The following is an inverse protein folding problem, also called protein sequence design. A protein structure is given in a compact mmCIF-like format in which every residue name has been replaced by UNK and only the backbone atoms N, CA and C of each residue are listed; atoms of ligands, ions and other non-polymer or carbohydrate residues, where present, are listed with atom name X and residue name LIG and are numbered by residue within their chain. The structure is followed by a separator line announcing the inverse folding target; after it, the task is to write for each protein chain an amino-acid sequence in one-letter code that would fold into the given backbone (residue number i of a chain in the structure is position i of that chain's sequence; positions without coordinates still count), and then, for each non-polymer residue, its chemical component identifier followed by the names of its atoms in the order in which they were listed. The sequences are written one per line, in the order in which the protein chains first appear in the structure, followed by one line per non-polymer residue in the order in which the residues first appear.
data_IF_909010249703
#
_entry.id   IF_909010249703
#
_cell.length_a   1.000
_cell.length_b   1.000
_cell.length_c   1.000
_cell.angle_alpha   90.00
_cell.angle_beta   90.00
_cell.angle_gamma   90.00
#
_symmetry.space_group_name_H-M   'P 1'
#
loop_
_entity.id
_entity.type
_entity.pdbx_description
1 polymer ?
#
# COMPACT_ATOMS: atom_id res chain seq x y z
N UNK A 1 28.52 -21.31 -49.60
CA UNK A 1 27.25 -21.33 -50.33
C UNK A 1 26.31 -20.44 -49.99
N UNK A 2 26.00 -19.23 -50.82
CA UNK A 2 25.22 -18.70 -50.90
C UNK A 2 24.20 -17.56 -49.59
N UNK A 3 24.34 -16.50 -49.71
CA UNK A 3 23.88 -15.46 -49.25
C UNK A 3 22.49 -15.45 -49.96
N UNK A 4 21.62 -14.74 -49.39
CA UNK A 4 20.39 -14.14 -50.02
C UNK A 4 19.89 -12.71 -48.65
N UNK A 5 20.20 -11.70 -49.37
CA UNK A 5 19.08 -10.30 -48.73
C UNK A 5 18.17 -10.03 -49.49
N UNK A 6 17.07 -9.79 -49.05
CA UNK A 6 15.83 -8.66 -49.33
C UNK A 6 15.33 -7.69 -48.36
N UNK A 7 15.54 -6.81 -48.48
CA UNK A 7 14.77 -5.78 -48.70
C UNK A 7 12.86 -5.31 -47.63
N UNK A 8 12.82 -4.50 -47.14
CA UNK A 8 11.85 -3.72 -47.27
C UNK A 8 10.42 -3.36 -47.53
N UNK A 9 9.94 -3.16 -46.82
CA UNK A 9 8.80 -2.58 -46.84
C UNK A 9 7.52 -1.44 -45.13
N UNK A 10 7.95 -0.73 -45.27
CA UNK A 10 7.09 0.23 -44.33
C UNK A 10 6.12 1.09 -44.70
N UNK A 11 4.93 0.88 -43.64
CA UNK A 11 3.86 1.97 -43.97
C UNK A 11 3.46 2.96 -42.78
N UNK A 12 3.90 3.78 -43.10
CA UNK A 12 2.97 5.62 -43.48
C UNK A 12 2.28 5.66 -42.27
N UNK A 13 2.58 6.81 -41.32
CA UNK A 13 1.91 7.71 -40.47
C UNK A 13 1.08 8.56 -41.27
N UNK A 14 -0.03 9.22 -40.98
CA UNK A 14 -0.43 10.29 -41.23
C UNK A 14 0.16 11.74 -40.10
N UNK A 15 0.79 12.58 -40.42
CA UNK A 15 0.81 13.49 -40.12
C UNK A 15 -0.72 14.23 -40.27
N UNK A 16 -1.31 14.84 -39.89
CA UNK A 16 -0.94 15.94 -39.07
C UNK A 16 -2.55 17.11 -39.18
N UNK A 17 -2.94 17.72 -38.19
CA UNK A 17 -3.63 19.23 -38.23
C UNK A 17 -3.96 19.69 -36.86
N UNK A 18 -2.92 21.15 -36.54
CA UNK A 18 -3.18 21.94 -35.46
C UNK A 18 -4.74 23.01 -35.63
N UNK A 19 -5.12 22.97 -34.58
CA UNK A 19 -5.81 24.32 -34.17
C UNK A 19 -6.73 23.58 -32.64
N UNK A 20 -7.05 25.01 -31.89
CA UNK A 20 -6.90 26.31 -31.79
C UNK A 20 -6.98 26.73 -29.99
N UNK A 21 -6.06 27.48 -29.91
CA UNK A 21 -6.08 28.15 -28.55
C UNK A 21 -7.33 28.78 -28.55
N UNK A 22 -7.87 28.75 -27.51
CA UNK A 22 -8.85 29.55 -26.53
C UNK A 22 -9.04 29.58 -25.07
N UNK A 23 -8.95 30.74 -24.57
CA UNK A 23 -8.68 30.98 -23.79
C UNK A 23 -9.83 31.89 -22.40
N UNK A 24 -9.71 31.26 -21.27
CA UNK A 24 -11.16 32.31 -20.01
C UNK A 24 -12.07 31.79 -19.97
N UNK A 25 -12.50 32.50 -18.87
CA UNK A 25 -12.31 32.80 -17.95
C UNK A 25 -12.32 31.79 -16.59
N UNK A 26 -11.38 32.96 -15.25
CA UNK A 26 -11.92 32.29 -13.80
C UNK A 26 -12.96 33.29 -13.26
N UNK A 27 -13.66 32.68 -12.85
CA UNK A 27 -15.20 33.28 -11.60
C UNK A 27 -14.46 33.18 -10.75
N UNK A 28 -14.31 33.83 -9.20
CA UNK A 28 -14.16 34.20 -8.33
C UNK A 28 -15.94 33.36 -7.79
N UNK A 29 -16.05 32.75 -6.69
CA UNK A 29 -17.19 32.54 -6.22
C UNK A 29 -16.86 32.72 -4.49
N UNK A 30 -16.99 33.73 -3.60
CA UNK A 30 -16.43 33.86 -2.57
C UNK A 30 -17.94 33.42 -1.75
N UNK A 31 -18.05 32.69 -0.47
CA UNK A 31 -19.23 31.99 0.29
C UNK A 31 -18.94 32.22 1.48
N UNK A 32 -19.47 33.12 1.67
CA UNK A 32 -19.44 33.79 3.71
C UNK A 32 -19.77 32.58 4.50
N UNK A 33 -18.81 33.09 5.36
CA UNK A 33 -19.05 32.42 7.10
C UNK A 33 -20.10 32.81 7.54
N UNK A 34 -21.10 31.97 8.44
CA UNK A 34 -21.71 32.14 9.13
C UNK A 34 -21.10 32.39 10.45
N UNK A 35 -20.98 33.79 11.06
CA UNK A 35 -21.18 33.52 12.61
C UNK A 35 -21.72 32.89 12.98
N UNK A 36 -21.17 32.13 14.59
CA UNK A 36 -22.28 31.38 15.45
C UNK A 36 -21.36 31.99 16.82
N UNK A 37 -22.60 32.45 17.65
CA UNK A 37 -22.46 33.13 19.16
C UNK A 37 -21.63 32.38 19.87
N UNK A 38 -20.87 32.86 20.54
CA UNK A 38 -20.26 32.56 21.80
C UNK A 38 -21.39 32.42 22.93
N UNK A 39 -22.00 32.54 23.70
CA UNK A 39 -22.90 32.14 25.12
C UNK A 39 -21.93 31.04 26.36
N UNK A 40 -21.45 31.80 26.95
CA UNK A 40 -21.01 31.11 28.41
C UNK A 40 -22.04 30.81 29.22
N UNK A 41 -21.52 29.56 30.02
CA UNK A 41 -22.22 29.16 30.91
C UNK A 41 -21.36 28.25 32.19
N UNK A 42 -21.02 29.41 33.09
CA UNK A 42 -20.20 28.72 34.07
C UNK A 42 -20.82 28.23 35.20
N UNK A 43 -19.89 27.21 36.16
CA UNK A 43 -21.04 27.03 37.78
C UNK A 43 -21.19 25.83 37.38
N UNK A 44 -20.72 24.48 38.09
CA UNK A 44 -19.98 24.76 39.47
C UNK A 44 -19.35 22.64 39.55
N UNK A 45 -18.12 23.03 40.36
CA UNK A 45 -17.85 21.68 40.38
C UNK A 45 -18.38 21.21 42.23
N UNK A 46 -18.94 19.81 42.58
CA UNK A 46 -18.45 19.23 43.79
C UNK A 46 -18.03 17.85 43.59
N UNK A 47 -17.30 17.40 44.30
CA UNK A 47 -16.57 16.25 44.17
C UNK A 47 -17.29 15.00 45.22
N UNK A 48 -17.00 14.06 44.90
CA UNK A 48 -16.90 12.26 45.68
C UNK A 48 -17.59 12.23 47.05
N UNK A 49 -17.44 11.02 47.35
CA UNK A 49 -16.89 9.80 47.38
C UNK A 49 -17.61 8.18 47.62
N UNK A 50 -17.11 7.36 46.90
CA UNK A 50 -17.15 5.99 47.75
C UNK A 50 -17.70 5.12 48.11
N UNK A 51 -18.35 4.02 47.65
CA UNK A 51 -17.22 2.69 47.87
C UNK A 51 -18.17 1.45 47.55
N UNK A 52 -17.35 0.05 47.59
CA UNK A 52 -18.00 -0.97 47.74
C UNK A 52 -18.61 -2.04 47.07
N UNK A 53 -18.85 -3.39 46.80
CA UNK A 53 -17.74 -4.20 46.80
C UNK A 53 -18.44 -5.62 46.15
N UNK A 54 -17.73 -6.36 45.85
CA UNK A 54 -17.99 -8.01 46.19
C UNK A 54 -17.13 -8.75 44.91
N UNK A 55 -16.39 -9.39 45.60
CA UNK A 55 -15.48 -10.66 45.03
C UNK A 55 -15.38 -11.80 45.99
N UNK A 56 -15.50 -13.11 45.19
CA UNK A 56 -15.36 -14.51 45.41
C UNK A 56 -15.25 -15.60 44.25
N UNK A 57 -15.25 -16.98 44.65
CA UNK A 57 -13.96 -17.85 44.34
C UNK A 57 -13.90 -18.38 43.02
N UNK A 58 -12.78 -18.75 42.33
CA UNK A 58 -11.45 -19.70 42.43
C UNK A 58 -11.83 -21.08 42.55
N UNK A 59 -11.08 -21.78 41.06
CA UNK A 59 -10.49 -23.07 40.87
C UNK A 59 -9.41 -22.79 40.26
N UNK A 60 -8.43 -23.43 41.29
CA UNK A 60 -6.72 -24.12 40.65
C UNK A 60 -7.32 -24.87 39.61
N UNK A 61 -5.81 -25.72 38.61
CA UNK A 61 -4.62 -24.96 38.52
C UNK A 61 -4.37 -25.55 37.60
N UNK A 62 -2.95 -25.90 37.33
CA UNK A 62 -1.68 -25.77 36.40
C UNK A 62 -1.87 -26.71 34.96
N UNK A 63 -1.36 -25.91 33.91
CA UNK A 63 -0.33 -26.62 33.03
C UNK A 63 0.54 -25.14 32.67
N UNK A 64 2.10 -25.33 33.41
CA UNK A 64 3.30 -24.05 33.25
C UNK A 64 3.55 -24.71 31.52
N UNK A 65 3.22 -23.43 31.15
CA UNK A 65 3.82 -23.00 29.81
C UNK A 65 4.94 -21.62 29.37
N UNK A 66 6.04 -21.38 29.92
CA UNK A 66 6.14 -20.06 30.09
C UNK A 66 6.14 -19.00 28.63
N UNK A 67 5.16 -18.67 28.60
CA UNK A 67 5.14 -17.42 27.60
C UNK A 67 5.86 -16.38 28.25
N UNK A 68 7.22 -15.82 27.71
CA UNK A 68 7.37 -14.80 27.83
C UNK A 68 6.72 -13.37 27.31
N UNK A 69 5.75 -13.43 27.29
CA UNK A 69 5.03 -11.78 27.36
C UNK A 69 5.90 -10.78 27.96
N UNK A 70 6.73 -10.28 26.93
CA UNK A 70 7.75 -9.05 27.17
C UNK A 70 6.16 -7.77 26.18
N UNK A 71 5.97 -7.50 27.57
CA UNK A 71 4.69 -6.23 27.34
C UNK A 71 5.67 -5.25 26.83
N UNK A 72 5.93 -4.94 25.36
CA UNK A 72 6.96 -4.06 24.32
C UNK A 72 5.82 -2.75 24.89
N UNK A 73 6.53 -1.66 25.54
CA UNK A 73 6.22 -0.40 25.74
C UNK A 73 5.82 0.08 24.20
N UNK A 74 4.98 0.52 24.08
CA UNK A 74 4.67 1.35 22.64
C UNK A 74 5.64 2.58 22.77
N UNK A 75 6.09 2.83 21.71
CA UNK A 75 6.88 4.13 21.60
C UNK A 75 6.40 4.97 21.02
N UNK A 76 5.79 6.07 22.13
CA UNK A 76 5.34 6.72 22.23
C UNK A 76 5.54 8.30 21.56
N UNK A 77 5.15 8.53 20.38
CA UNK A 77 6.02 9.50 19.22
C UNK A 77 6.54 10.62 19.60
N UNK A 78 6.87 11.30 20.98
CA UNK A 78 7.88 12.07 21.09
C UNK A 78 9.35 12.50 20.23
N UNK A 79 9.32 13.64 19.87
CA UNK A 79 10.18 13.61 18.57
C UNK A 79 11.52 13.35 19.76
N UNK A 80 12.60 12.82 19.49
CA UNK A 80 13.75 13.05 20.09
C UNK A 80 14.77 14.26 19.31
N UNK A 81 14.95 15.04 20.29
CA UNK A 81 15.83 15.92 20.36
C UNK A 81 17.36 15.68 19.31
N UNK A 82 17.45 14.69 19.26
CA UNK A 82 18.68 14.15 18.45
C UNK A 82 17.91 13.12 17.54
N UNK A 83 17.34 13.15 16.73
CA UNK A 83 16.57 12.48 15.65
C UNK A 83 16.63 12.87 14.16
N UNK A 84 16.75 12.59 12.85
CA UNK A 84 16.62 12.40 11.73
C UNK A 84 14.89 12.54 11.34
N UNK A 85 14.40 13.64 10.92
CA UNK A 85 13.37 13.79 10.15
C UNK A 85 13.14 14.09 8.61
N UNK A 86 12.60 13.32 8.06
CA UNK A 86 12.54 14.05 6.50
C UNK A 86 11.24 14.22 5.89
N UNK A 87 11.56 16.05 5.72
CA UNK A 87 10.28 16.57 5.57
C UNK A 87 9.81 16.51 3.76
N UNK A 88 8.93 15.61 4.20
CA UNK A 88 8.82 15.00 2.46
C UNK A 88 7.64 16.60 1.80
N UNK A 89 7.61 17.54 2.32
CA UNK A 89 6.87 18.89 2.08
C UNK A 89 8.60 19.59 0.92
N UNK A 90 8.98 19.17 1.70
CA UNK A 90 10.59 20.35 1.39
C UNK A 90 11.57 19.20 0.74
N UNK A 91 11.30 18.00 0.43
CA UNK A 91 12.10 17.11 0.10
C UNK A 91 13.81 16.62 0.50
N UNK A 92 13.74 17.18 1.35
CA UNK A 92 14.83 16.99 2.47
C UNK A 92 14.95 16.39 4.14
N UNK A 93 16.03 16.04 4.35
CA UNK A 93 16.04 15.96 5.84
C UNK A 93 16.31 16.92 6.80
N UNK A 94 16.34 17.02 8.24
CA UNK A 94 16.23 17.85 8.93
C UNK A 94 16.20 17.36 10.29
N UNK A 95 17.11 18.18 11.18
CA UNK A 95 17.24 17.71 12.61
C UNK A 95 16.37 17.82 13.71
N UNK A 96 16.58 17.06 14.78
CA UNK A 96 15.56 17.77 16.00
C UNK A 96 15.52 19.21 15.75
N UNK A 97 16.13 19.35 16.15
CA UNK A 97 16.60 21.56 16.20
C UNK A 97 15.75 21.94 14.61
N UNK A 98 15.82 21.48 14.09
CA UNK A 98 14.74 21.54 12.57
C UNK A 98 15.93 22.54 11.63
N UNK A 99 17.21 22.01 11.85
CA UNK A 99 18.37 22.66 11.05
C UNK A 99 18.37 20.90 9.89
N UNK A 100 18.94 22.10 8.60
CA UNK A 100 19.26 20.92 7.91
C UNK A 100 20.68 20.25 8.16
N UNK A 101 20.83 18.64 8.23
CA UNK A 101 21.90 18.00 8.52
C UNK A 101 22.73 18.14 7.67
N UNK A 102 24.12 18.44 7.55
CA UNK A 102 25.05 17.95 6.91
C UNK A 102 25.38 17.09 6.31
N UNK A 103 24.91 17.05 4.48
CA UNK A 103 25.04 15.89 3.93
C UNK A 103 27.04 15.66 3.70
N UNK A 104 27.22 14.61 3.77
CA UNK A 104 28.70 14.28 3.96
C UNK A 104 29.31 13.74 2.57
N UNK A 105 27.84 13.45 2.01
CA UNK A 105 28.23 12.19 1.00
C UNK A 105 26.70 12.13 -0.14
N UNK A 106 26.44 12.10 -1.31
CA UNK A 106 25.57 11.97 -2.19
C UNK A 106 25.77 10.17 -2.88
N UNK A 107 25.13 9.20 -2.23
CA UNK A 107 25.53 8.08 -3.07
C UNK A 107 24.20 7.98 -4.06
N UNK A 108 24.56 8.28 -5.43
CA UNK A 108 23.28 8.11 -6.24
C UNK A 108 23.57 6.83 -6.92
N UNK A 109 23.17 5.82 -6.95
CA UNK A 109 23.45 4.14 -7.28
C UNK A 109 22.44 4.01 -8.51
N UNK A 110 22.53 3.20 -9.12
CA UNK A 110 21.57 2.85 -10.47
C UNK A 110 20.45 2.42 -10.47
N UNK A 111 20.16 1.57 -8.91
CA UNK A 111 19.04 1.09 -8.61
C UNK A 111 18.37 1.74 -7.11
N UNK A 112 19.20 2.34 -6.42
CA UNK A 112 18.72 2.96 -5.49
C UNK A 112 19.47 4.01 -4.71
N UNK A 113 19.26 5.25 -4.12
CA UNK A 113 19.98 6.46 -4.03
C UNK A 113 19.87 5.99 -2.24
N UNK A 114 21.37 6.77 -1.82
CA UNK A 114 21.62 6.73 -0.58
C UNK A 114 22.33 8.44 0.31
N UNK A 115 22.36 8.97 0.96
CA UNK A 115 22.95 10.19 1.38
C UNK A 115 23.77 9.81 2.58
N UNK A 116 24.91 10.04 3.11
CA UNK A 116 25.04 10.30 4.51
C UNK A 116 25.20 11.30 4.75
N UNK A 117 24.68 11.19 6.17
CA UNK A 117 24.39 12.94 7.17
C UNK A 117 24.83 12.69 7.99
N UNK A 118 25.49 14.20 8.48
CA UNK A 118 25.45 14.33 9.93
C UNK A 118 25.00 15.34 10.77
N UNK A 119 24.12 15.35 11.60
CA UNK A 119 23.88 16.37 12.29
C UNK A 119 24.82 16.96 13.27
N UNK A 120 24.86 18.28 13.24
CA UNK A 120 25.44 18.83 14.80
C UNK A 120 24.35 18.21 16.12
N UNK A 121 25.54 17.50 16.68
CA UNK A 121 25.17 16.81 18.05
C UNK A 121 25.11 15.27 18.09
N UNK A 122 24.71 14.83 16.76
CA UNK A 122 24.52 13.25 16.69
C UNK A 122 25.40 12.62 17.07
N UNK A 123 25.31 11.61 17.11
CA UNK A 123 25.83 10.44 17.34
C UNK A 123 26.83 9.77 16.54
N UNK A 124 27.17 10.48 15.72
CA UNK A 124 27.82 9.72 14.42
C UNK A 124 27.36 9.83 13.45
N UNK A 125 27.72 9.87 12.27
CA UNK A 125 27.29 10.06 10.76
C UNK A 125 26.06 9.27 10.79
N UNK A 126 25.29 8.59 9.83
CA UNK A 126 23.78 8.12 9.31
C UNK A 126 23.81 8.46 7.82
N UNK A 127 23.51 6.96 7.58
CA UNK A 127 22.89 6.53 6.39
C UNK A 127 21.28 6.55 6.24
N UNK A 128 21.29 7.75 5.06
CA UNK A 128 19.70 8.32 4.41
C UNK A 128 19.67 6.97 3.31
N UNK A 129 18.24 6.28 3.50
CA UNK A 129 17.74 5.73 2.00
C UNK A 129 16.35 7.07 1.41
N UNK A 130 17.06 7.11 0.21
CA UNK A 130 16.22 8.57 -0.65
C UNK A 130 16.02 7.79 -1.62
N UNK A 131 15.65 6.68 -2.24
CA UNK A 131 15.10 6.65 -3.07
C UNK A 131 13.13 7.11 -3.57
N UNK A 132 12.83 6.52 -2.46
CA UNK A 132 11.61 7.12 -2.45
C UNK A 132 11.28 9.07 -1.95
N UNK A 133 12.29 9.58 -1.77
CA UNK A 133 12.27 11.04 -1.02
C UNK A 133 11.76 11.80 -2.49
N UNK A 134 11.59 11.31 -3.56
CA UNK A 134 11.44 12.54 -4.39
C UNK A 134 10.43 12.05 -5.51
N UNK A 135 9.37 12.49 -5.42
CA UNK A 135 8.50 12.52 -6.81
C UNK A 135 7.40 13.57 -6.38
N UNK A 136 6.51 13.89 -7.35
CA UNK A 136 5.38 14.86 -8.03
C UNK A 136 4.21 14.33 -6.95
N UNK A 137 4.35 12.74 -6.31
CA UNK A 137 3.00 12.58 -5.81
C UNK A 137 3.62 12.84 -4.27
N UNK A 138 3.22 13.75 -3.96
CA UNK A 138 3.88 14.05 -2.78
C UNK A 138 3.46 13.00 -1.44
N UNK A 139 2.30 12.38 -1.66
CA UNK A 139 1.54 11.14 -0.65
C UNK A 139 2.38 9.59 -0.54
N UNK A 140 3.42 9.47 -2.20
CA UNK A 140 4.10 8.74 -2.34
C UNK A 140 5.57 9.24 -1.94
N UNK A 141 5.91 10.29 -1.22
CA UNK A 141 6.98 10.46 -0.91
C UNK A 141 7.34 9.16 0.90
N UNK A 142 8.46 8.63 1.38
CA UNK A 142 9.22 8.61 2.42
C UNK A 142 10.46 8.49 2.24
N UNK A 143 11.02 8.16 3.81
CA UNK A 143 12.40 8.08 3.58
C UNK A 143 12.75 7.69 4.80
N UNK A 144 14.11 7.43 5.16
CA UNK A 144 14.39 6.68 5.99
C UNK A 144 16.26 6.86 6.89
N UNK A 145 16.66 6.96 7.44
CA UNK A 145 18.07 7.56 8.55
C UNK A 145 18.21 6.29 8.97
N UNK A 146 19.46 5.89 8.98
CA UNK A 146 19.84 4.74 10.31
C UNK A 146 21.77 4.72 10.26
N UNK A 147 22.21 4.41 11.63
CA UNK A 147 23.61 4.42 12.38
C UNK A 147 22.77 3.33 13.12
N UNK A 148 24.04 2.46 13.67
CA UNK A 148 24.55 1.42 14.31
C UNK A 148 23.22 1.23 15.45
N UNK A 149 22.73 2.63 16.00
CA UNK A 149 22.08 2.75 16.94
C UNK A 149 20.28 2.73 16.94
N UNK A 150 20.16 3.17 15.69
CA UNK A 150 18.85 3.51 15.68
C UNK A 150 18.79 3.85 14.21
N UNK A 151 16.84 3.71 13.73
CA UNK A 151 16.02 3.96 12.78
C UNK A 151 15.36 4.88 12.71
N UNK A 152 15.48 6.37 11.95
CA UNK A 152 14.68 6.94 11.65
C UNK A 152 13.89 7.02 11.05
N UNK A 153 12.72 6.99 10.79
CA UNK A 153 11.42 6.36 9.64
C UNK A 153 10.51 8.08 9.84
N UNK A 154 10.31 8.48 8.24
CA UNK A 154 9.77 9.54 8.19
C UNK A 154 8.74 9.40 6.73
N UNK A 155 7.67 9.94 6.98
CA UNK A 155 6.72 9.85 6.21
C UNK A 155 5.83 11.06 5.87
N UNK A 156 5.20 10.87 4.54
CA UNK A 156 4.49 12.27 4.50
C UNK A 156 3.12 12.62 5.36
N UNK A 157 2.93 13.51 5.63
CA UNK A 157 1.05 13.74 6.13
C UNK A 157 0.37 13.28 5.46
N UNK A 158 -0.75 12.59 5.68
CA UNK A 158 -1.98 12.00 4.75
C UNK A 158 -3.53 13.07 5.94
N UNK A 159 -3.52 14.03 4.81
CA UNK A 159 -4.89 14.84 4.79
C UNK A 159 -5.84 14.01 6.06
N UNK A 160 -5.98 14.17 6.83
CA UNK A 160 -7.74 13.64 7.46
C UNK A 160 -6.74 12.43 8.50
N UNK A 161 -5.59 11.59 8.20
CA UNK A 161 -5.27 10.75 9.06
C UNK A 161 -5.23 10.81 10.56
N UNK A 162 -5.78 9.83 11.08
CA UNK A 162 -6.12 10.22 12.64
C UNK A 162 -4.80 9.89 13.42
N UNK A 163 -4.18 8.82 12.69
CA UNK A 163 -3.00 7.85 13.33
C UNK A 163 -2.14 7.62 12.39
N UNK A 164 -0.67 6.38 12.72
CA UNK A 164 -0.19 6.07 12.31
C UNK A 164 0.48 4.75 12.49
N UNK A 165 -0.15 3.12 12.02
CA UNK A 165 0.26 2.67 12.74
C UNK A 165 1.74 2.37 12.14
N UNK A 166 3.18 1.72 13.10
CA UNK A 166 4.37 1.28 12.75
C UNK A 166 4.51 0.23 13.08
N UNK A 167 5.18 -0.55 11.86
CA UNK A 167 5.86 -2.30 12.61
C UNK A 167 7.06 -2.33 11.67
N UNK A 168 7.77 -3.45 12.35
CA UNK A 168 8.57 -3.92 12.09
C UNK A 168 9.10 -5.29 12.13
N UNK A 169 9.06 -6.00 11.10
CA UNK A 169 9.58 -7.07 10.27
C UNK A 169 8.33 -8.03 10.83
N UNK A 170 6.87 -7.15 10.89
CA UNK A 170 5.69 -7.67 10.76
C UNK A 170 5.03 -7.14 12.18
N UNK A 171 5.87 -6.80 13.42
CA UNK A 171 5.51 -6.46 14.70
C UNK A 171 5.47 -5.44 15.07
N UNK A 172 4.13 -4.67 15.56
CA UNK A 172 3.81 -3.53 16.14
C UNK A 172 4.65 -2.76 16.97
N UNK A 173 5.67 -1.60 16.49
CA UNK A 173 6.41 -1.38 17.59
C UNK A 173 5.88 0.19 18.07
N UNK A 174 4.77 0.81 17.15
CA UNK A 174 4.35 2.18 17.80
C UNK A 174 3.45 2.26 17.10
N UNK A 175 2.64 3.77 17.65
CA UNK A 175 1.59 4.24 16.98
C UNK A 175 1.27 5.74 17.32
N UNK A 176 1.40 6.27 16.48
CA UNK A 176 1.90 7.96 16.31
C UNK A 176 0.59 8.86 15.18
N UNK A 177 0.77 9.92 15.71
CA UNK A 177 0.00 11.21 14.91
C UNK A 177 0.94 11.80 14.41
N UNK A 178 2.21 11.90 14.74
CA UNK A 178 3.06 12.27 13.70
C UNK A 178 3.66 11.88 12.78
N UNK A 179 4.44 12.25 11.78
CA UNK A 179 4.78 11.63 10.55
C UNK A 179 6.10 11.05 10.52
N UNK A 180 6.67 10.65 11.44
CA UNK A 180 8.29 10.55 11.55
C UNK A 180 7.90 9.40 13.12
N UNK A 181 9.14 8.38 13.26
CA UNK A 181 9.32 7.17 14.52
C UNK A 181 10.81 7.03 14.20
N UNK A 182 11.78 6.77 15.42
CA UNK A 182 12.73 6.72 15.94
C UNK A 182 12.67 5.43 16.71
N UNK A 183 13.02 4.30 16.00
CA UNK A 183 13.43 3.07 16.47
C UNK A 183 14.58 2.60 17.11
N UNK A 184 14.97 2.54 18.04
CA UNK A 184 16.51 2.15 19.13
C UNK A 184 16.41 0.83 19.69
N UNK A 185 15.47 -0.02 19.12
CA UNK A 185 15.69 -1.43 19.87
C UNK A 185 16.45 -2.11 18.56
N UNK A 186 16.97 -1.33 17.24
CA UNK A 186 17.41 -2.05 16.25
C UNK A 186 18.95 -3.01 16.74
N UNK A 187 19.76 -4.03 15.67
CA UNK A 187 20.84 -4.35 15.90
C UNK A 187 21.64 -3.84 14.95
N UNK A 188 23.04 -4.02 15.06
CA UNK A 188 23.86 -3.07 13.93
C UNK A 188 23.95 -4.37 13.22
N UNK A 189 24.02 -3.92 11.34
CA UNK A 189 23.88 -5.30 10.65
C UNK A 189 22.66 -5.57 10.50
N UNK A 190 21.65 -5.34 10.62
CA UNK A 190 20.76 -6.28 10.55
C UNK A 190 19.85 -5.61 9.16
N UNK A 191 19.26 -6.31 8.46
CA UNK A 191 18.38 -5.77 7.23
C UNK A 191 17.12 -5.84 7.89
N UNK A 192 15.64 -4.43 8.00
CA UNK A 192 14.25 -4.88 8.59
C UNK A 192 13.64 -4.15 7.53
N UNK A 193 12.59 -4.81 7.03
CA UNK A 193 11.23 -3.80 6.63
C UNK A 193 10.23 -3.29 8.17
N UNK A 194 10.19 -2.23 7.39
CA UNK A 194 9.35 -1.21 8.28
C UNK A 194 7.91 -0.69 7.73
N UNK A 195 6.78 -1.01 7.97
CA UNK A 195 5.82 -0.91 7.77
C UNK A 195 4.76 0.14 8.42
N UNK A 196 4.48 1.60 7.26
CA UNK A 196 3.72 2.24 8.30
C UNK A 196 2.68 2.17 7.49
N UNK A 197 1.37 1.92 8.19
CA UNK A 197 -0.30 2.20 7.53
C UNK A 197 -1.11 2.98 8.35
N UNK A 198 -1.73 3.84 7.48
CA UNK A 198 -3.28 4.24 8.13
C UNK A 198 -4.23 4.32 6.78
N UNK A 199 -5.35 5.13 7.79
CA UNK A 199 -6.78 5.27 6.50
C UNK A 199 -6.95 6.92 6.82
N UNK A 200 -7.45 7.25 5.05
CA UNK A 200 -7.73 8.60 5.70
C UNK A 200 -9.06 8.96 4.00
N UNK A 201 -9.14 10.00 4.73
CA UNK A 201 -10.33 10.23 3.29
C UNK A 201 -10.08 10.68 2.36
N UNK A 202 -10.66 9.71 1.11
CA UNK A 202 -10.35 9.74 -0.53
C UNK A 202 -10.34 11.00 -1.15
N UNK A 203 -9.62 11.74 -1.85
CA UNK A 203 -9.72 13.02 -2.84
C UNK A 203 -11.33 12.53 -3.72
N UNK A 204 -11.93 13.77 -4.03
CA UNK A 204 -13.41 13.89 -4.55
C UNK A 204 -13.04 13.24 -6.16
N UNK A 205 -11.98 13.63 -6.75
CA UNK A 205 -11.23 13.04 -8.04
C UNK A 205 -10.90 12.13 -8.01
N UNK A 206 -11.11 10.79 -7.14
CA UNK A 206 -10.90 9.50 -7.29
C UNK A 206 -12.53 8.89 -6.52
N UNK A 207 -13.41 9.34 -6.35
CA UNK A 207 -14.69 9.24 -6.34
C UNK A 207 -14.97 8.35 -7.32
N UNK A 208 -16.13 7.24 -7.42
CA UNK A 208 -16.82 6.67 -8.56
C UNK A 208 -18.03 7.21 -8.34
N UNK A 209 -19.55 7.09 -9.43
CA UNK A 209 -20.28 7.88 -9.72
C UNK A 209 -21.31 7.46 -8.32
N UNK A 210 -21.19 6.30 -8.42
CA UNK A 210 -21.73 5.76 -6.77
C UNK A 210 -21.60 5.88 -5.92
N UNK A 211 -20.17 6.33 -5.56
CA UNK A 211 -19.72 7.26 -4.13
C UNK A 211 -19.88 8.42 -3.92
N UNK A 212 -20.07 9.57 -5.27
CA UNK A 212 -20.66 10.41 -5.29
C UNK A 212 -22.34 10.66 -5.19
N UNK A 213 -23.12 9.59 -5.21
CA UNK A 213 -24.29 9.29 -4.86
C UNK A 213 -24.63 8.67 -3.62
N UNK A 214 -23.71 8.16 -3.19
CA UNK A 214 -23.75 7.97 -1.90
C UNK A 214 -23.54 9.16 -0.74
N UNK A 215 -22.39 9.59 -1.05
CA UNK A 215 -22.18 11.03 -0.62
C UNK A 215 -23.37 12.01 -0.74
N UNK A 216 -23.96 12.42 -1.78
CA UNK A 216 -24.42 12.99 -1.46
C UNK A 216 -26.03 13.03 -1.30
N UNK A 217 -26.28 11.71 -0.57
CA UNK A 217 -27.05 11.15 0.27
C UNK A 217 -26.84 10.95 1.77
N UNK A 218 -25.82 10.81 2.12
CA UNK A 218 -25.81 10.81 3.48
C UNK A 218 -24.65 11.70 4.33
N UNK A 219 -23.59 12.30 3.20
CA UNK A 219 -22.51 12.86 3.35
C UNK A 219 -21.09 11.90 3.71
N UNK A 220 -21.58 10.57 3.72
CA UNK A 220 -20.30 9.43 3.64
C UNK A 220 -19.27 9.68 2.97
N UNK A 221 -17.77 9.92 3.74
CA UNK A 221 -17.06 10.32 2.38
C UNK A 221 -15.83 8.60 2.51
N UNK A 222 -15.74 8.43 1.06
CA UNK A 222 -14.70 7.17 0.61
C UNK A 222 -13.65 7.42 1.64
N UNK A 223 -13.33 6.28 2.13
CA UNK A 223 -11.88 6.02 2.55
C UNK A 223 -10.87 5.43 2.02
N UNK A 224 -9.71 5.71 1.82
CA UNK A 224 -8.64 5.36 1.09
C UNK A 224 -8.04 4.88 2.43
N UNK A 225 -6.73 3.34 2.23
CA UNK A 225 -6.04 3.27 3.10
C UNK A 225 -4.62 3.85 2.48
N UNK A 226 -3.44 3.85 3.19
CA UNK A 226 -1.94 4.39 2.53
C UNK A 226 -1.31 2.95 3.40
N UNK A 227 0.03 3.00 3.14
CA UNK A 227 0.56 1.82 2.97
C UNK A 227 2.23 2.16 2.69
N UNK A 228 3.26 2.48 3.71
CA UNK A 228 4.59 2.54 3.31
C UNK A 228 5.17 1.25 4.04
N UNK A 229 6.11 0.91 2.94
CA UNK A 229 7.05 0.04 2.83
C UNK A 229 8.73 0.51 3.01
N UNK A 230 9.60 0.41 3.99
CA UNK A 230 10.91 0.87 3.89
C UNK A 230 12.23 -0.36 4.35
N UNK A 231 12.75 -0.45 3.53
CA UNK A 231 13.63 -2.04 3.63
C UNK A 231 15.53 -1.17 3.87
N UNK A 232 15.04 -1.23 5.50
CA UNK A 232 15.85 -0.19 6.03
C UNK A 232 17.36 -1.74 5.92
N UNK A 233 18.95 -0.62 5.81
CA UNK A 233 20.32 -1.77 6.79
C UNK A 233 20.28 -0.97 8.02
N UNK A 234 20.42 -1.31 8.59
CA UNK A 234 21.26 -0.50 9.76
C UNK A 234 22.74 -1.13 9.59
N UNK A 235 23.73 -0.07 9.94
CA UNK A 235 25.13 -0.06 9.94
C UNK A 235 25.77 -0.92 11.14
N UNK A 236 26.85 -1.97 10.92
CA UNK A 236 27.53 -2.68 12.02
C UNK A 236 28.31 -1.40 12.77
N UNK A 237 28.49 -0.05 12.39
CA UNK A 237 28.74 0.58 13.44
C UNK A 237 28.64 2.46 12.87
N UNK A 238 28.91 3.15 13.57
CA UNK A 238 28.66 4.78 13.18
C UNK A 238 29.54 5.59 12.69
N UNK A 239 30.61 4.51 11.92
CA UNK A 239 31.21 5.50 11.11
C UNK A 239 31.58 5.27 9.26
N UNK A 240 32.15 6.33 8.56
CA UNK A 240 31.98 6.30 7.45
C UNK A 240 32.09 4.95 6.53
N UNK A 241 32.97 4.44 7.10
CA UNK A 241 33.40 3.34 5.86
C UNK A 241 32.43 1.91 6.30
N UNK A 242 31.69 2.24 7.61
CA UNK A 242 30.26 1.21 7.71
C UNK A 242 29.35 1.73 7.20
N UNK A 243 28.92 2.77 6.75
CA UNK A 243 27.57 3.28 6.68
C UNK A 243 27.74 3.04 5.12
N UNK A 244 28.74 3.11 4.32
CA UNK A 244 29.16 3.05 2.94
C UNK A 244 29.06 1.63 2.40
N UNK A 245 29.60 0.97 3.13
CA UNK A 245 29.38 -0.76 2.74
C UNK A 245 28.36 -1.39 3.27
N UNK A 246 27.47 -0.15 4.32
CA UNK A 246 25.70 -0.60 4.13
C UNK A 246 25.22 -0.18 2.68
N UNK A 247 25.17 1.15 2.11
CA UNK A 247 25.05 1.38 1.44
C UNK A 247 25.39 0.50 -0.21
N UNK A 248 26.57 0.14 -0.31
CA UNK A 248 26.99 -0.87 -1.33
C UNK A 248 26.17 -2.21 -1.03
N UNK A 249 26.29 -2.73 0.24
CA UNK A 249 25.16 -4.10 -0.13
C UNK A 249 23.86 -3.74 -0.69
N UNK A 250 23.40 -2.79 -0.34
CA UNK A 250 21.73 -2.28 -0.21
C UNK A 250 21.72 -1.90 -1.84
N UNK A 251 22.35 -1.19 -2.38
CA UNK A 251 22.31 -1.46 -4.14
C UNK A 251 22.75 -2.63 -5.20
N UNK A 252 23.56 -3.25 -4.03
CA UNK A 252 24.47 -4.83 -5.04
C UNK A 252 22.82 -5.66 -4.80
N UNK A 253 22.53 -5.78 -3.56
CA UNK A 253 20.82 -6.46 -3.76
C UNK A 253 19.78 -6.01 -4.45
N UNK A 254 19.79 -4.75 -4.33
CA UNK A 254 18.47 -3.95 -5.56
C UNK A 254 19.01 -3.68 -7.37
N UNK A 255 20.24 -3.70 -7.44
CA UNK A 255 20.86 -4.10 -9.03
C UNK A 255 20.45 -5.64 -8.95
N UNK A 256 20.60 -6.61 -8.52
CA UNK A 256 20.24 -7.67 -8.42
C UNK A 256 18.89 -8.07 -9.01
N UNK A 257 18.03 -7.14 -8.99
CA UNK A 257 16.72 -7.01 -9.28
C UNK A 257 16.31 -7.17 -10.82
N UNK A 258 15.71 -8.06 -11.66
CA UNK A 258 15.66 -6.70 -13.04
C UNK A 258 14.15 -6.67 -13.65
N UNK A 259 13.34 -6.97 -12.57
CA UNK A 259 11.93 -6.93 -12.90
C UNK A 259 11.25 -6.89 -11.32
N UNK A 260 10.23 -6.35 -11.09
CA UNK A 260 9.62 -6.59 -10.13
C UNK A 260 8.29 -6.37 -10.59
N UNK A 261 6.87 -7.19 -9.94
CA UNK A 261 5.66 -7.29 -10.68
C UNK A 261 4.73 -6.90 -9.08
N UNK A 262 3.16 -6.74 -9.59
CA UNK A 262 2.40 -6.97 -8.88
C UNK A 262 0.94 -6.80 -8.88
N UNK A 263 0.71 -7.72 -8.40
CA UNK A 263 -0.20 -8.96 -8.78
C UNK A 263 -1.18 -8.30 -8.11
N UNK A 264 -2.81 -8.04 -8.33
CA UNK A 264 -3.69 -7.86 -7.70
C UNK A 264 -4.65 -9.12 -7.94
N UNK A 265 -5.02 -10.42 -7.44
CA UNK A 265 -5.84 -11.29 -7.57
C UNK A 265 -7.23 -10.84 -6.42
N UNK A 266 -7.97 -11.48 -6.59
CA UNK A 266 -9.57 -11.90 -5.88
C UNK A 266 -10.32 -13.44 -6.05
N UNK A 267 -10.28 -13.60 -4.98
CA UNK A 267 -11.51 -15.48 -4.72
C UNK A 267 -12.20 -15.28 -3.97
N UNK A 268 -12.63 -16.85 -4.08
CA UNK A 268 -13.78 -17.05 -3.41
C UNK A 268 -13.47 -18.10 -2.75
N UNK A 269 -13.56 -18.04 -1.01
CA UNK A 269 -12.65 -18.61 -0.52
C UNK A 269 -13.53 -20.24 -0.36
N UNK A 270 -14.70 -20.19 -0.25
CA UNK A 270 -15.32 -21.00 0.06
C UNK A 270 -16.00 -22.19 -1.33
N UNK A 271 -15.94 -23.24 -1.49
CA UNK A 271 -16.07 -24.30 -2.48
C UNK A 271 -17.30 -23.74 -3.11
N UNK A 272 -18.38 -23.43 -2.66
CA UNK A 272 -20.01 -22.83 -3.16
C UNK A 272 -20.13 -21.94 -2.81
N UNK A 273 -21.05 -21.16 -3.26
CA UNK A 273 -21.71 -19.61 -2.94
C UNK A 273 -22.61 -19.74 -3.24
N UNK A 274 -23.99 -19.21 -3.11
CA UNK A 274 -25.37 -18.93 -3.42
C UNK A 274 -25.64 -17.38 -4.15
N UNK A 275 -25.97 -17.63 -5.63
CA UNK A 275 -26.37 -16.27 -6.44
C UNK A 275 -27.31 -15.27 -5.44
N UNK A 276 -26.91 -13.82 -5.37
CA UNK A 276 -27.84 -13.09 -4.89
C UNK A 276 -29.02 -12.59 -6.03
N UNK A 277 -29.88 -12.12 -5.35
CA UNK A 277 -31.15 -11.50 -6.51
C UNK A 277 -30.19 -10.83 -7.37
N UNK A 278 -31.19 -11.19 -8.63
CA UNK A 278 -30.49 -10.30 -10.34
C UNK A 278 -29.22 -11.21 -10.83
N UNK A 279 -29.24 -12.18 -10.58
CA UNK A 279 -28.14 -13.60 -10.99
C UNK A 279 -29.84 -14.31 -12.08
N UNK A 280 -29.65 -14.68 -12.83
CA UNK A 280 -30.37 -15.42 -13.36
C UNK A 280 -30.44 -17.31 -12.87
N UNK A 281 -29.43 -17.68 -12.24
CA UNK A 281 -29.70 -19.14 -12.07
C UNK A 281 -29.53 -18.30 -10.48
N UNK A 282 -31.19 -18.87 -9.22
CA UNK A 282 -30.57 -18.12 -7.85
C UNK A 282 -31.38 -19.40 -7.14
N UNK A 283 -32.55 -19.30 -6.53
CA UNK A 283 -33.09 -20.78 -6.10
C UNK A 283 -32.61 -22.36 -6.82
N UNK A 284 -32.47 -22.76 -5.98
CA UNK A 284 -32.20 -24.43 -6.26
C UNK A 284 -30.82 -24.26 -7.34
N UNK A 285 -29.91 -23.25 -7.36
CA UNK A 285 -28.28 -23.22 -8.11
C UNK A 285 -27.14 -22.56 -7.14
N UNK A 286 -25.93 -23.13 -7.26
CA UNK A 286 -25.12 -22.21 -6.71
C UNK A 286 -23.64 -22.23 -7.40
N UNK A 287 -22.94 -21.17 -7.38
CA UNK A 287 -21.59 -20.78 -8.08
C UNK A 287 -20.40 -21.76 -7.36
N UNK A 288 -19.73 -21.95 -8.42
CA UNK A 288 -18.16 -22.85 -7.83
C UNK A 288 -17.83 -21.38 -7.44
N UNK A 289 -16.97 -21.81 -6.07
CA UNK A 289 -15.44 -20.57 -5.81
C UNK A 289 -14.56 -21.22 -6.01
N UNK A 290 -13.65 -20.82 -5.23
CA UNK A 290 -12.07 -20.79 -5.54
C UNK A 290 -11.94 -22.43 -4.54
N UNK A 291 -12.43 -22.10 -3.66
CA UNK A 291 -12.12 -23.20 -2.79
C UNK A 291 -10.34 -23.40 -1.86
N UNK A 292 -10.33 -22.12 -1.53
CA UNK A 292 -8.92 -21.93 -1.01
C UNK A 292 -8.71 -20.68 0.25
N UNK A 293 -7.39 -20.36 0.53
CA UNK A 293 -6.76 -19.43 1.20
C UNK A 293 -5.97 -18.62 0.46
N UNK A 294 -5.37 -17.19 1.01
CA UNK A 294 -4.52 -16.75 0.34
C UNK A 294 -3.39 -17.40 -0.39
N UNK A 295 -2.94 -16.98 -1.01
CA UNK A 295 -1.50 -17.49 -1.38
C UNK A 295 -0.61 -16.76 -2.24
N UNK A 296 0.57 -16.89 -1.99
CA UNK A 296 1.59 -16.08 -2.59
C UNK A 296 2.12 -17.02 -3.64
N UNK A 297 1.66 -17.97 -4.47
CA UNK A 297 1.91 -18.86 -5.59
C UNK A 297 0.86 -18.79 -6.63
N UNK A 298 1.96 -18.65 -8.15
CA UNK A 298 1.21 -17.87 -9.49
C UNK A 298 0.01 -18.29 -9.74
N UNK A 299 0.00 -19.83 -9.70
CA UNK A 299 -1.13 -20.58 -10.48
C UNK A 299 -2.34 -20.85 -9.28
N UNK A 300 -2.65 -20.07 -8.32
CA UNK A 300 -3.91 -20.48 -7.97
C UNK A 300 -5.03 -19.93 -8.45
N UNK A 301 -6.34 -20.47 -8.56
CA UNK A 301 -7.37 -20.38 -8.91
C UNK A 301 -7.93 -18.84 -8.51
N UNK A 302 -8.83 -18.28 -9.25
CA UNK A 302 -9.34 -16.99 -9.43
C UNK A 302 -10.53 -16.19 -9.66
N UNK A 303 -10.95 -15.18 -9.80
CA UNK A 303 -12.21 -14.30 -9.71
C UNK A 303 -11.32 -13.45 -10.83
N UNK A 304 -10.65 -12.90 -10.46
CA UNK A 304 -9.75 -11.67 -11.23
C UNK A 304 -8.48 -12.06 -11.05
N UNK A 305 -7.43 -12.06 -12.05
CA UNK A 305 -6.31 -11.92 -11.80
C UNK A 305 -5.92 -10.45 -12.67
N UNK A 306 -5.11 -9.63 -11.93
CA UNK A 306 -4.04 -8.34 -12.49
C UNK A 306 -2.55 -8.31 -12.21
N UNK A 307 -2.13 -8.83 -13.56
CA UNK A 307 -0.41 -8.29 -12.98
C UNK A 307 -0.17 -8.11 -13.88
N UNK A 308 0.70 -6.57 -13.25
CA UNK A 308 1.66 -6.00 -14.12
C UNK A 308 2.84 -5.90 -13.23
N UNK A 309 3.89 -5.82 -14.43
CA UNK A 309 5.68 -6.00 -14.78
C UNK A 309 6.44 -4.66 -14.65
N UNK A 310 7.05 -4.57 -14.33
CA UNK A 310 7.88 -3.04 -14.00
C UNK A 310 9.61 -3.70 -14.15
N UNK A 311 10.14 -4.05 -15.74
CA UNK A 311 11.24 -4.29 -16.21
C UNK A 311 12.50 -3.01 -16.14
N UNK A 312 13.29 -3.02 -14.86
CA UNK A 312 13.89 -1.82 -14.45
C UNK A 312 14.99 -1.38 -15.56
N UNK A 313 15.97 -2.27 -15.88
CA UNK A 313 17.02 -1.98 -16.71
C UNK A 313 17.07 -1.33 -17.98
N UNK A 314 15.80 -2.16 -18.50
CA UNK A 314 15.25 -2.04 -19.76
C UNK A 314 13.74 -0.45 -19.92
N UNK A 315 13.51 -0.13 -18.60
CA UNK A 315 13.17 0.87 -18.10
C UNK A 315 11.92 0.98 -19.02
N UNK A 316 11.02 -0.62 -18.95
CA UNK A 316 9.59 -0.68 -20.05
C UNK A 316 8.86 -1.91 -19.09
N UNK A 317 7.53 -1.87 -19.59
CA UNK A 317 6.64 -2.67 -18.50
C UNK A 317 5.74 -3.32 -19.33
N UNK A 318 4.97 -4.15 -18.57
CA UNK A 318 4.02 -5.04 -19.09
C UNK A 318 3.33 -5.31 -18.25
N UNK A 319 1.87 -5.87 -18.59
CA UNK A 319 0.91 -6.46 -17.76
C UNK A 319 -0.17 -7.72 -18.63
N UNK A 320 -0.67 -7.94 -17.50
CA UNK A 320 -1.50 -9.45 -18.23
C UNK A 320 -3.00 -8.98 -17.36
N UNK A 321 -4.25 -9.68 -17.59
CA UNK A 321 -5.29 -9.93 -16.85
C UNK A 321 -6.03 -11.75 -17.23
N UNK A 322 -6.37 -12.01 -16.34
CA UNK A 322 -7.25 -13.35 -16.42
C UNK A 322 -8.54 -13.09 -15.32
N UNK A 323 -9.76 -13.45 -15.96
CA UNK A 323 -10.65 -13.73 -15.51
C UNK A 323 -11.57 -15.52 -14.90
N UNK A 324 -11.23 -15.44 -13.66
CA UNK A 324 -11.97 -17.22 -13.90
C UNK A 324 -13.14 -17.13 -14.07
N UNK A 325 -13.43 -18.73 -15.21
CA UNK A 325 -14.99 -18.92 -15.39
C UNK A 325 -15.91 -18.83 -14.24
N UNK A 326 -16.92 -18.77 -14.57
CA UNK A 326 -17.80 -18.60 -13.60
C UNK A 326 -18.39 -20.31 -14.25
N UNK A 327 -18.95 -21.06 -12.85
CA UNK A 327 -19.43 -22.22 -13.18
C UNK A 327 -20.60 -22.37 -12.17
N UNK A 328 -21.87 -22.54 -12.94
CA UNK A 328 -22.90 -22.93 -12.01
C UNK A 328 -23.66 -24.22 -11.98
N UNK A 329 -24.14 -25.04 -10.91
CA UNK A 329 -24.35 -26.23 -10.68
C UNK A 329 -26.08 -26.16 -9.87
N UNK A 330 -26.93 -27.49 -9.89
CA UNK A 330 -27.89 -27.15 -9.22
C UNK A 330 -27.53 -27.29 -7.75
N UNK A 331 -28.10 -27.28 -6.38
CA UNK A 331 -27.66 -27.61 -5.18
C UNK A 331 -27.62 -29.21 -4.71
N UNK A 332 -27.94 -29.60 -5.65
CA UNK A 332 -27.68 -31.32 -5.92
C UNK A 332 -26.37 -31.49 -6.72
N UNK A 333 -25.84 -30.74 -7.28
CA UNK A 333 -24.50 -31.20 -7.39
C UNK A 333 -24.46 -31.08 -9.22
N UNK A 334 -25.75 -31.38 -9.75
CA UNK A 334 -25.30 -31.01 -11.18
C UNK A 334 -25.09 -30.03 -11.95
N UNK A 335 -23.72 -29.79 -12.92
CA UNK A 335 -23.36 -29.16 -13.85
C UNK A 335 -24.65 -28.51 -14.21
N UNK A 336 -24.61 -26.98 -14.84
CA UNK A 336 -25.68 -25.98 -15.76
C UNK A 336 -25.30 -25.27 -17.09
N UNK A 337 -23.67 -25.01 -16.01
CA UNK A 337 -23.70 -23.77 -17.47
C UNK A 337 -22.06 -22.97 -16.92
N UNK A 338 -21.08 -23.11 -17.71
CA UNK A 338 -19.89 -21.87 -17.52
C UNK A 338 -20.13 -21.11 -18.54
N UNK A 339 -19.16 -19.87 -17.97
CA UNK A 339 -19.12 -18.50 -18.68
C UNK A 339 -18.32 -17.90 -18.20
N UNK A 340 -17.14 -17.22 -19.30
CA UNK A 340 -16.44 -16.14 -18.65
C UNK A 340 -17.02 -14.88 -18.65
N UNK A 341 -16.71 -13.88 -17.51
CA UNK A 341 -16.62 -12.48 -17.55
C UNK A 341 -16.02 -11.80 -18.88
N UNK A 342 -16.33 -10.43 -18.95
CA UNK A 342 -15.75 -9.52 -19.70
C UNK A 342 -14.92 -8.97 -18.77
N UNK A 343 -13.52 -8.71 -18.87
CA UNK A 343 -12.53 -8.07 -18.14
C UNK A 343 -12.03 -6.46 -18.89
N UNK A 344 -12.53 -6.30 -19.39
CA UNK A 344 -12.85 -4.63 -20.46
C UNK A 344 -12.50 -3.78 -19.62
N UNK A 345 -12.80 -3.44 -18.32
CA UNK A 345 -12.74 -2.70 -16.96
C UNK A 345 -11.33 -2.85 -16.21
N UNK A 346 -10.79 -4.14 -16.42
CA UNK A 346 -9.88 -4.02 -15.81
C UNK A 346 -8.48 -3.50 -16.72
N UNK A 347 -7.23 -2.93 -16.31
CA UNK A 347 -6.39 -2.45 -16.46
C UNK A 347 -5.35 -2.09 -15.27
N UNK A 348 -3.75 -1.76 -15.85
CA UNK A 348 -2.82 -1.55 -15.32
C UNK A 348 -1.94 -0.57 -16.06
N UNK A 349 -1.69 0.44 -15.43
CA UNK A 349 -0.97 1.62 -16.14
C UNK A 349 0.10 2.36 -15.02
N UNK A 350 1.19 2.35 -15.91
CA UNK A 350 2.27 2.92 -15.45
C UNK A 350 2.51 4.57 -15.60
N UNK A 351 2.16 4.95 -14.65
CA UNK A 351 2.02 6.92 -15.01
C UNK A 351 3.88 7.44 -14.78
N UNK A 352 4.92 6.64 -14.12
CA UNK A 352 5.76 7.43 -14.40
C UNK A 352 7.04 5.97 -14.13
N UNK A 353 8.19 6.28 -14.83
CA UNK A 353 9.22 5.04 -14.53
C UNK A 353 10.74 5.16 -14.89
N UNK A 354 11.56 5.09 -13.80
CA UNK A 354 13.11 5.53 -13.99
C UNK A 354 13.29 4.11 -13.62
N UNK A 355 15.02 4.03 -13.68
CA UNK A 355 15.53 2.56 -12.99
C UNK A 355 15.53 2.21 -12.11
N UNK A 356 15.08 3.31 -11.18
CA UNK A 356 14.96 2.78 -9.51
C UNK A 356 13.57 2.86 -8.67
N UNK A 357 12.34 3.70 -9.27
CA UNK A 357 11.23 3.61 -9.02
C UNK A 357 10.51 3.87 -9.86
N UNK A 358 8.86 2.53 -10.05
CA UNK A 358 8.03 3.22 -10.70
C UNK A 358 6.16 3.43 -9.85
N UNK A 359 5.67 4.69 -10.79
CA UNK A 359 4.25 4.76 -10.05
C UNK A 359 3.52 4.07 -11.38
N UNK A 360 2.54 3.22 -10.62
CA UNK A 360 1.58 2.85 -11.10
C UNK A 360 0.10 2.39 -10.71
N UNK A 361 -0.72 2.43 -11.17
CA UNK A 361 -1.93 2.12 -11.30
C UNK A 361 -2.84 0.92 -11.80
N UNK A 362 -3.24 -0.27 -10.76
CA UNK A 362 -3.92 -0.61 -11.21
C UNK A 362 -5.41 -0.81 -11.04
N UNK A 363 -6.48 -1.28 -11.52
CA UNK A 363 -7.80 -1.08 -11.65
C UNK A 363 -8.17 -2.82 -11.86
N UNK A 364 -9.31 -3.29 -10.61
CA UNK A 364 -9.64 -4.69 -10.99
C UNK A 364 -11.11 -4.46 -11.17
N UNK A 365 -12.10 -4.61 -12.10
CA UNK A 365 -13.34 -4.78 -12.26
C UNK A 365 -14.08 -5.89 -13.26
N UNK A 366 -14.65 -6.99 -12.36
CA UNK A 366 -15.47 -7.66 -13.16
C UNK A 366 -16.80 -8.25 -12.77
N UNK A 367 -17.92 -8.24 -13.81
CA UNK A 367 -19.40 -8.34 -13.35
C UNK A 367 -19.25 -10.27 -13.29
N UNK A 368 -20.42 -10.92 -12.67
CA UNK A 368 -20.38 -12.02 -13.16
C UNK A 368 -21.39 -12.17 -14.42
N UNK A 369 -21.30 -12.91 -15.22
CA UNK A 369 -21.53 -13.19 -16.49
C UNK A 369 -22.96 -13.95 -16.53
N UNK A 370 -23.82 -13.97 -15.10
CA UNK A 370 -24.97 -14.78 -15.17
C UNK A 370 -26.06 -13.47 -14.51
N UNK A 371 -25.33 -12.26 -13.74
CA UNK A 371 -25.98 -11.51 -13.07
C UNK A 371 -25.73 -9.82 -13.92
N UNK A 372 -26.98 -9.24 -13.88
CA UNK A 372 -27.32 -8.29 -14.77
C UNK A 372 -26.67 -7.04 -13.88
N UNK A 373 -26.64 -7.11 -12.64
CA UNK A 373 -25.64 -6.31 -11.40
C UNK A 373 -25.04 -6.68 -10.39
N UNK A 374 -23.81 -5.48 -10.56
CA UNK A 374 -22.77 -6.01 -9.31
C UNK A 374 -22.01 -6.02 -9.76
N UNK A 375 -20.48 -6.24 -9.24
CA UNK A 375 -19.41 -6.34 -9.87
C UNK A 375 -18.21 -6.51 -8.56
N UNK A 376 -17.15 -7.22 -9.02
CA UNK A 376 -16.09 -7.21 -7.88
C UNK A 376 -15.59 -5.98 -8.32
N UNK A 377 -15.16 -5.20 -7.58
CA UNK A 377 -14.12 -3.95 -8.24
C UNK A 377 -13.07 -3.44 -6.90
N UNK A 378 -12.09 -2.78 -7.26
CA UNK A 378 -11.24 -2.34 -6.73
C UNK A 378 -10.19 -1.53 -7.46
N UNK A 379 -9.45 -0.99 -7.22
CA UNK A 379 -8.33 0.01 -7.53
C UNK A 379 -6.68 0.06 -6.34
N UNK A 380 -5.70 0.61 -6.93
CA UNK A 380 -4.51 0.86 -5.74
C UNK A 380 -3.75 2.09 -6.94
N UNK A 381 -3.23 2.77 -6.29
CA UNK A 381 -1.89 3.76 -6.64
C UNK A 381 -1.00 2.97 -5.83
N UNK A 382 0.17 3.06 -6.74
CA UNK A 382 1.15 2.60 -5.59
C UNK A 382 2.61 3.91 -6.31
N UNK A 383 3.92 3.47 -5.98
CA UNK A 383 4.72 3.54 -5.67
C UNK A 383 5.71 2.68 -5.37
N UNK A 384 6.42 2.01 -6.33
CA UNK A 384 7.50 0.66 -6.14
C UNK A 384 9.06 1.25 -6.70
N UNK A 385 9.98 0.89 -5.54
CA UNK A 385 11.49 0.98 -5.98
C UNK A 385 11.78 0.01 -6.53
N UNK A 386 12.67 -0.33 -7.10
CA UNK A 386 13.82 -2.05 -7.39
C UNK A 386 14.63 -2.10 -6.14
N UNK A 387 14.85 -1.64 -5.02
CA UNK A 387 15.40 -2.29 -3.85
C UNK A 387 13.83 -2.92 -3.02
N UNK A 388 12.91 -2.57 -3.79
CA UNK A 388 11.77 -3.05 -2.84
C UNK A 388 10.91 -2.51 -1.61
N UNK A 389 11.19 -1.28 -1.54
CA UNK A 389 10.71 -0.34 -1.11
C UNK A 389 9.31 0.14 -1.83
N UNK A 390 8.06 0.62 -1.15
CA UNK A 390 7.22 0.87 -1.90
C UNK A 390 5.92 1.70 -0.64
N UNK A 391 5.08 2.68 -1.56
CA UNK A 391 4.02 3.07 -1.19
C UNK A 391 2.88 2.72 -2.06
N UNK A 392 1.64 2.08 -1.14
CA UNK A 392 0.85 1.99 -1.77
C UNK A 392 -0.66 2.44 -0.90
N UNK A 393 -1.28 3.00 -2.20
CA UNK A 393 -3.09 3.18 -1.65
C UNK A 393 -4.18 2.83 -2.26
N UNK A 394 -5.35 2.51 -1.55
CA UNK A 394 -6.53 2.45 -2.66
C UNK A 394 -7.58 2.17 -1.55
N UNK A 395 -8.58 1.02 -2.62
CA UNK A 395 -9.79 0.37 -1.94
C UNK A 395 -10.35 -0.70 -2.48
N UNK A 396 -11.22 -1.36 -1.90
CA UNK A 396 -11.84 -2.38 -2.95
C UNK A 396 -13.58 -2.52 -1.86
N UNK A 397 -14.27 -3.67 -3.12
CA UNK A 397 -15.54 -3.56 -2.71
C UNK A 397 -15.40 -4.70 -1.65
N UNK A 398 -15.74 -5.33 -0.49
CA UNK A 398 -15.42 -6.22 0.53
C UNK A 398 -16.34 -8.03 -0.50
N UNK A 399 -16.35 -7.53 -1.40
CA UNK A 399 -16.58 -9.06 -2.32
C UNK A 399 -15.95 -9.44 -3.33
N UNK A 400 -15.26 -10.11 -3.58
CA UNK A 400 -14.99 -11.67 -2.97
C UNK A 400 -13.81 -11.82 -1.78
N UNK A 401 -12.54 -12.35 -1.62
CA UNK A 401 -11.09 -11.98 -1.17
C UNK A 401 -10.35 -11.15 -1.89
N UNK A 402 -9.42 -10.37 -1.52
CA UNK A 402 -8.41 -9.76 -2.21
C UNK A 402 -7.29 -10.32 -1.58
N UNK A 403 -6.37 -10.49 -2.69
CA UNK A 403 -5.03 -10.65 -1.94
C UNK A 403 -4.07 -9.79 -3.33
N UNK A 404 -3.07 -8.36 -2.34
CA UNK A 404 -2.43 -7.97 -3.50
C UNK A 404 -0.61 -8.36 -3.39
N UNK A 405 -0.01 -8.85 -4.17
CA UNK A 405 1.27 -9.34 -4.03
C UNK A 405 2.23 -8.57 -4.68
N UNK A 406 3.22 -8.50 -4.25
CA UNK A 406 4.42 -7.93 -4.96
C UNK A 406 5.46 -8.76 -5.00
N UNK A 407 6.15 -9.33 -6.08
CA UNK A 407 7.25 -9.77 -6.41
C UNK A 407 8.61 -9.63 -6.79
N UNK A 408 9.89 -9.64 -6.75
CA UNK A 408 11.32 -9.11 -7.45
C UNK A 408 12.03 -10.44 -7.50
N UNK A 409 11.75 -10.03 -9.07
CA UNK A 409 13.18 -11.55 -9.95
C UNK A 409 14.42 -10.79 -10.21
N UNK A 410 15.32 -11.88 -9.54
CA UNK A 410 16.89 -11.55 -10.38
C UNK A 410 17.02 -12.84 -11.46
N UNK A 411 18.18 -12.52 -12.55
CA UNK A 411 18.17 -13.20 -13.51
C UNK A 411 18.89 -14.53 -13.43
N UNK A 412 20.10 -14.38 -12.28
CA UNK A 412 21.06 -15.66 -12.38
C UNK A 412 21.61 -15.64 -10.77
N UNK A 413 21.03 -16.59 -9.90
CA UNK A 413 20.21 -17.63 -9.95
C UNK A 413 18.62 -17.20 -9.87
N UNK A 414 17.82 -17.48 -10.88
CA UNK A 414 16.32 -16.91 -10.51
C UNK A 414 16.02 -16.66 -8.79
N UNK A 415 16.07 -15.91 -8.04
CA UNK A 415 15.62 -15.58 -7.13
C UNK A 415 14.37 -14.96 -7.12
N UNK A 416 13.23 -15.26 -6.42
CA UNK A 416 12.52 -14.27 -6.06
C UNK A 416 12.42 -13.32 -4.94
N UNK A 417 12.19 -12.58 -4.27
CA UNK A 417 11.57 -12.53 -2.75
C UNK A 417 9.80 -11.81 -3.21
N UNK A 418 9.27 -12.31 -2.21
CA UNK A 418 7.36 -12.09 -2.22
C UNK A 418 7.14 -11.85 -1.36
N UNK A 419 6.41 -10.77 -1.50
CA UNK A 419 5.21 -10.34 -0.17
C UNK A 419 3.83 -10.09 -0.60
N UNK A 420 3.42 -9.99 0.19
CA UNK A 420 2.11 -9.78 0.62
C UNK A 420 1.84 -8.31 0.68
N UNK A 421 1.24 -7.33 -0.22
CA UNK A 421 0.95 -6.04 0.04
C UNK A 421 -0.10 -5.59 0.48
N UNK A 422 -1.25 -6.51 0.65
CA UNK A 422 -2.55 -6.70 1.47
C UNK A 422 -3.26 -8.16 1.16
N UNK A 423 -3.79 -8.48 2.12
CA UNK A 423 -5.11 -9.29 2.04
C UNK A 423 -6.26 -9.13 2.47
N UNK A 424 -7.63 -9.52 2.27
CA UNK A 424 -8.50 -8.56 3.07
C UNK A 424 -9.75 -9.81 2.50
N UNK A 425 -10.39 -10.86 3.64
CA UNK A 425 -11.56 -11.39 3.59
C UNK A 425 -12.87 -10.97 3.15
N UNK A 426 -13.56 -11.26 2.52
CA UNK A 426 -14.85 -11.50 2.15
C UNK A 426 -15.66 -11.50 3.12
N UNK A 427 -16.90 -10.11 2.66
CA UNK A 427 -17.67 -9.68 3.82
C UNK A 427 -19.02 -10.82 3.42
N UNK A 428 -19.80 -10.52 2.40
CA UNK A 428 -21.16 -10.86 1.96
C UNK A 428 -21.29 -11.02 0.80
N UNK A 429 -21.85 -12.10 0.01
CA UNK A 429 -22.41 -11.62 -1.18
C UNK A 429 -22.77 -9.93 -1.32
N UNK A 430 -23.88 -9.93 -0.99
CA UNK A 430 -24.00 -8.65 -0.71
C UNK A 430 -23.47 -7.51 -1.16
N UNK A 431 -21.97 -7.57 -0.78
CA UNK A 431 -21.35 -6.43 -1.02
C UNK A 431 -20.50 -6.17 -2.64
N UNK A 432 -21.07 -7.37 -3.18
CA UNK A 432 -21.43 -7.17 -4.78
C UNK A 432 -22.06 -5.83 -5.13
N UNK A 433 -23.03 -5.44 -4.63
CA UNK A 433 -24.43 -4.57 -5.08
C UNK A 433 -23.78 -3.51 -4.08
N UNK A 434 -23.97 -2.05 -4.67
CA UNK A 434 -24.43 -0.74 -3.89
C UNK A 434 -25.59 -0.70 -3.57
N UNK A 435 -25.97 0.00 -2.32
CA UNK A 435 -24.52 0.79 -1.18
C UNK A 435 -24.81 -0.59 0.03
N UNK A 436 -24.91 -2.21 -0.37
CA UNK A 436 -25.43 -2.91 1.45
C UNK A 436 -24.08 -2.94 1.61
N UNK A 437 -22.60 -2.34 1.55
CA UNK A 437 -21.38 -2.51 2.54
C UNK A 437 -20.82 -1.13 2.28
N UNK A 438 -19.74 -0.34 2.94
CA UNK A 438 -18.87 0.38 2.61
C UNK A 438 -17.79 -0.07 2.21
N UNK A 439 -16.94 0.22 1.03
CA UNK A 439 -16.02 -0.37 0.81
C UNK A 439 -14.58 -0.47 2.33
N UNK A 440 -14.07 -1.38 1.63
CA UNK A 440 -12.46 -1.76 2.67
C UNK A 440 -11.74 -1.26 1.70
N UNK A 441 -10.42 -0.69 2.97
CA UNK A 441 -9.23 0.04 2.62
C UNK A 441 -8.67 -0.91 2.09
N UNK A 442 -6.99 -0.73 0.94
CA UNK A 442 -6.17 -1.23 0.46
C UNK A 442 -4.78 -0.63 1.81
N UNK A 443 -4.24 -2.01 2.12
CA UNK A 443 -3.92 -1.54 3.69
C UNK A 443 -3.98 -2.39 4.85
N UNK A 444 -3.32 -2.37 5.41
CA UNK A 444 -2.80 -3.40 6.48
C UNK A 444 -4.11 -4.39 7.15
N UNK A 445 -3.58 -5.73 6.41
CA UNK A 445 -4.77 -6.66 6.90
C UNK A 445 -4.17 -8.11 6.48
N UNK A 446 -2.51 -8.03 5.91
CA UNK A 446 -1.81 -8.84 5.40
C UNK A 446 -0.73 -9.56 7.14
N UNK A 447 -1.55 -10.29 8.16
CA UNK A 447 -1.10 -11.09 8.96
C UNK A 447 0.21 -11.89 8.61
N UNK A 448 1.40 -11.78 8.65
CA UNK A 448 2.34 -12.28 8.36
C UNK A 448 2.67 -13.94 8.29
#
# INVERSE_FOLDING_TARGET
MRSIRTSSTNPTQPTGAARSRRSLPRTLAAVALPLALVTGGTTGAVASPLTDGAQAPGVDAARTAAHHTAEGSALTGAAPSAGYRFSAAQGRFLTGAGQAPQALRHIKGAATDFTLLKGKGSDGPTLAGTTLASTSTASARAAWASNSKFVDLSWPGVRDADRYQVFRDGELIGTTQGTNLRDTRVRPGAASEYRIATTAKAPASEWTDSEQATFNRTGEVPVNGHTWSLNVQVPQSANTAALETAARSAEAKAKSYHSTTIKYRTFIRSKWVTAPTGCKYTKGYKYAGDNRGFSKADSKSHRTDLTGTVYWPQGSSSWSKHIGTTHVYKTNGKFVAKKTASGKKMSFRVMSQNSKSAEVRGITEAGNPYCGVGSISGYYNARISRSGDFYISGRHKRMPDHEIIISGFTRSPMKTYTKFLHTSKQASPLCLFKPACPAATIGNNGGY
#
